data_IF_107772800395
#
_entry.id   IF_107772800395
#
_cell.length_a   1.000
_cell.length_b   1.000
_cell.length_c   1.000
_cell.angle_alpha   90.00
_cell.angle_beta   90.00
_cell.angle_gamma   90.00
#
_symmetry.space_group_name_H-M   'P 1'
#
loop_
_entity.id
_entity.type
_entity.pdbx_description
1 polymer ?
#
# COMPACT_ATOMS: atom_id res chain seq x y z
N UNK A 1 20.77 -9.29 -15.03
CA UNK A 1 19.63 -9.97 -14.53
C UNK A 1 18.24 -9.64 -15.75
N UNK A 2 17.80 -10.44 -16.54
CA UNK A 2 16.48 -10.63 -17.69
C UNK A 2 15.87 -9.18 -17.50
N UNK A 3 15.66 -8.22 -18.44
CA UNK A 3 15.00 -7.34 -18.13
C UNK A 3 13.12 -7.57 -17.47
N UNK A 4 13.52 -6.89 -16.53
CA UNK A 4 11.63 -6.82 -15.75
C UNK A 4 11.13 -5.95 -16.30
N UNK A 5 10.56 -5.91 -17.27
CA UNK A 5 9.47 -4.57 -17.71
C UNK A 5 8.09 -4.50 -17.17
N UNK A 6 7.42 -5.30 -16.66
CA UNK A 6 5.91 -5.46 -16.18
C UNK A 6 6.28 -5.85 -14.82
N UNK A 7 5.83 -5.50 -13.52
CA UNK A 7 6.08 -6.08 -12.07
C UNK A 7 4.32 -5.08 -11.16
N UNK A 8 3.78 -6.45 -10.86
CA UNK A 8 2.43 -6.19 -10.23
C UNK A 8 2.83 -6.28 -8.54
N UNK A 9 2.63 -5.23 -7.72
CA UNK A 9 3.02 -5.35 -6.38
C UNK A 9 0.98 -5.57 -5.75
N UNK A 10 1.42 -6.11 -4.82
CA UNK A 10 -0.18 -6.46 -4.22
C UNK A 10 0.26 -6.08 -2.72
N UNK A 11 -0.74 -5.33 -2.15
CA UNK A 11 -1.07 -4.89 -0.85
C UNK A 11 -2.68 -4.93 -0.59
N UNK A 12 -2.76 -5.69 0.21
CA UNK A 12 -4.07 -5.92 0.38
C UNK A 12 -4.42 -5.67 1.94
N UNK A 13 -4.15 -4.61 2.16
CA UNK A 13 -4.01 -3.98 3.67
C UNK A 13 -4.69 -2.34 3.76
N UNK A 14 -4.15 -2.16 5.24
CA UNK A 14 -4.74 -0.86 5.32
C UNK A 14 -4.10 0.61 4.63
N UNK A 15 -5.03 1.45 4.41
CA UNK A 15 -4.07 3.07 3.82
C UNK A 15 -2.70 3.36 4.02
N UNK A 16 -2.21 3.02 5.73
CA UNK A 16 -1.44 3.62 5.91
C UNK A 16 0.08 2.54 4.96
N UNK A 17 -0.41 1.23 5.07
CA UNK A 17 0.54 0.23 4.84
C UNK A 17 0.80 -0.03 2.86
N UNK A 18 -0.55 0.64 2.25
CA UNK A 18 -0.37 1.04 0.66
C UNK A 18 0.89 2.57 0.32
N UNK A 19 -0.03 3.03 1.22
CA UNK A 19 1.39 4.50 1.28
C UNK A 19 2.98 4.31 1.56
N UNK A 20 3.10 3.33 2.48
CA UNK A 20 4.76 3.17 2.93
C UNK A 20 5.40 2.46 1.95
N UNK A 21 4.50 1.99 0.93
CA UNK A 21 5.16 0.96 -0.02
C UNK A 21 5.50 1.93 -1.18
N UNK A 22 5.98 3.09 -1.19
CA UNK A 22 6.29 4.08 -1.82
C UNK A 22 7.69 4.04 -2.12
N UNK A 23 8.05 3.82 -1.09
CA UNK A 23 10.23 3.52 -1.11
C UNK A 23 10.12 1.90 -2.22
N UNK A 24 9.78 1.05 -1.75
CA UNK A 24 9.26 0.01 -2.86
C UNK A 24 9.15 0.60 -4.36
N UNK A 25 8.54 1.10 -4.24
CA UNK A 25 8.11 1.12 -6.11
C UNK A 25 8.75 1.99 -6.23
N UNK A 26 9.63 3.21 -5.96
CA UNK A 26 10.28 3.94 -6.47
C UNK A 26 11.88 3.43 -6.51
N UNK A 27 12.39 2.53 -5.83
CA UNK A 27 13.16 1.91 -5.79
C UNK A 27 13.36 0.86 -7.27
N UNK A 28 12.26 0.23 -7.53
CA UNK A 28 11.84 -0.86 -8.50
C UNK A 28 11.90 -0.26 -9.58
N UNK A 29 11.15 1.01 -9.87
CA UNK A 29 11.03 1.81 -10.90
C UNK A 29 12.53 2.44 -11.43
N UNK A 30 13.46 2.83 -10.36
CA UNK A 30 14.43 3.16 -10.86
C UNK A 30 15.78 1.81 -11.23
N UNK A 31 15.62 0.98 -10.68
CA UNK A 31 16.63 -0.19 -10.98
C UNK A 31 16.31 -0.79 -12.02
N UNK A 32 14.86 -0.97 -12.37
CA UNK A 32 14.34 -1.14 -13.36
C UNK A 32 14.48 -0.57 -14.90
N UNK A 33 14.44 0.76 -14.72
CA UNK A 33 14.66 1.79 -15.72
C UNK A 33 13.34 1.98 -16.04
N UNK A 34 12.16 2.37 -15.20
CA UNK A 34 10.82 2.53 -15.59
C UNK A 34 10.15 1.84 -16.33
N UNK A 35 10.26 0.41 -15.06
CA UNK A 35 8.67 -0.56 -15.76
C UNK A 35 7.84 -0.50 -15.69
N UNK A 36 6.55 -0.77 -16.29
CA UNK A 36 5.38 -1.03 -16.16
C UNK A 36 4.89 -1.60 -14.26
N UNK A 37 4.28 -0.78 -13.90
CA UNK A 37 4.20 -1.17 -12.28
C UNK A 37 2.52 -1.17 -12.06
N UNK A 38 2.16 -2.04 -12.15
CA UNK A 38 0.62 -2.57 -11.27
C UNK A 38 0.93 -2.65 -9.95
N UNK A 39 -0.62 -2.22 -9.37
CA UNK A 39 -0.73 -2.23 -8.37
C UNK A 39 -2.24 -3.65 -8.30
N UNK A 40 -2.44 -4.29 -7.00
CA UNK A 40 -3.52 -4.94 -6.58
C UNK A 40 -3.89 -4.87 -5.37
N UNK A 41 -4.71 -4.11 -5.06
CA UNK A 41 -4.90 -3.31 -3.49
C UNK A 41 -6.44 -3.82 -3.15
N UNK A 42 -6.87 -3.36 -2.04
CA UNK A 42 -8.25 -3.40 -1.78
C UNK A 42 -8.95 -1.97 -2.16
N UNK A 43 -10.33 -2.26 -2.45
CA UNK A 43 -11.07 -1.49 -2.94
C UNK A 43 -11.17 0.07 -2.37
N UNK A 44 -11.12 -0.16 -0.71
CA UNK A 44 -10.98 0.61 0.17
C UNK A 44 -9.99 1.68 0.29
N UNK A 45 -9.05 0.78 0.46
CA UNK A 45 -7.93 1.55 -0.60
C UNK A 45 -7.05 2.37 -1.52
N UNK A 46 -7.81 2.16 -2.39
CA UNK A 46 -7.60 2.79 -4.28
C UNK A 46 -7.66 3.87 -3.77
N UNK A 47 -8.06 4.55 -3.55
CA UNK A 47 -7.96 6.36 -3.30
C UNK A 47 -6.38 6.55 -2.74
N UNK A 48 -5.99 5.96 -2.10
CA UNK A 48 -4.70 5.72 -1.66
C UNK A 48 -3.56 5.59 -2.75
N UNK A 49 -4.00 4.42 -2.92
CA UNK A 49 -2.97 3.57 -4.24
C UNK A 49 -2.99 4.91 -5.43
N UNK A 50 -4.19 5.68 -5.96
CA UNK A 50 -4.01 6.52 -6.90
C UNK A 50 -3.27 8.22 -6.83
N UNK A 51 -2.12 8.08 -5.29
CA UNK A 51 -1.54 9.03 -4.96
C UNK A 51 0.10 8.46 -5.17
N UNK A 52 -0.15 7.43 -5.49
CA UNK A 52 1.66 6.69 -5.58
C UNK A 52 1.71 7.23 -7.11
N UNK A 53 3.41 7.22 -6.89
CA UNK A 53 3.89 7.85 -8.49
C UNK A 53 3.90 6.78 -9.45
N UNK A 54 4.71 6.31 -10.31
CA UNK A 54 4.67 5.84 -11.47
C UNK A 54 3.66 3.93 -11.33
N UNK A 55 2.54 4.31 -10.81
CA UNK A 55 1.80 3.30 -11.13
C UNK A 55 0.55 3.26 -12.55
N UNK A 56 0.44 2.32 -13.12
CA UNK A 56 0.51 2.05 -14.59
C UNK A 56 -1.17 2.05 -14.13
N UNK A 57 -1.60 0.59 -13.68
CA UNK A 57 -3.12 0.18 -13.68
C UNK A 57 -2.94 -0.44 -11.67
N UNK A 58 -4.25 0.09 -11.40
CA UNK A 58 -4.65 -0.25 -10.15
C UNK A 58 -5.47 -1.56 -9.93
N UNK A 59 -5.71 -2.86 -9.94
CA UNK A 59 -6.59 -3.52 -9.41
C UNK A 59 -7.44 -3.59 -8.11
N UNK A 60 -8.34 -4.21 -8.28
CA UNK A 60 -8.87 -4.16 -7.09
C UNK A 60 -9.64 -4.79 -6.43
N UNK A 61 -9.50 -5.66 -5.13
CA UNK A 61 -10.30 -6.74 -4.55
C UNK A 61 -11.39 -5.72 -3.75
N UNK A 62 -12.61 -6.08 -3.38
CA UNK A 62 -13.56 -5.76 -3.06
C UNK A 62 -14.14 -6.59 -1.84
N UNK A 63 -13.90 -6.92 -0.58
CA UNK A 63 -14.89 -7.29 0.79
C UNK A 63 -16.49 -7.49 0.55
N UNK A 64 -16.35 -6.69 0.00
CA UNK A 64 -18.12 -6.66 0.04
C UNK A 64 -18.65 -6.99 -0.96
N UNK A 65 -18.02 -7.38 -2.17
CA UNK A 65 -18.84 -8.46 -3.31
C UNK A 65 -18.05 -9.79 -3.09
N UNK A 66 -16.97 -9.90 -1.89
CA UNK A 66 -16.66 -11.40 -1.17
C UNK A 66 -17.95 -12.24 -1.05
N UNK A 67 -18.34 -11.24 -0.50
CA UNK A 67 -19.74 -11.81 0.21
C UNK A 67 -20.78 -12.55 -0.76
N UNK A 68 -21.14 -11.78 -2.00
CA UNK A 68 -22.51 -12.10 -2.82
C UNK A 68 -22.00 -12.55 -4.03
N UNK A 69 -20.44 -12.10 -4.55
CA UNK A 69 -19.68 -12.18 -6.10
C UNK A 69 -18.91 -13.25 -5.78
N UNK A 70 -17.94 -13.97 -5.00
CA UNK A 70 -16.92 -13.94 -4.84
C UNK A 70 -16.16 -14.68 -6.13
N UNK A 71 -17.27 -15.84 -6.84
CA UNK A 71 -16.62 -16.38 -7.67
C UNK A 71 -16.19 -15.37 -9.04
N UNK A 72 -17.44 -14.58 -9.65
CA UNK A 72 -17.04 -13.68 -10.32
C UNK A 72 -15.61 -12.48 -10.13
N UNK A 73 -15.64 -12.43 -8.99
CA UNK A 73 -15.15 -11.35 -8.42
C UNK A 73 -13.62 -11.85 -8.82
N UNK A 74 -13.35 -13.03 -8.11
CA UNK A 74 -11.96 -13.69 -8.51
C UNK A 74 -11.41 -14.03 -9.58
N UNK A 75 -12.16 -14.65 -10.63
CA UNK A 75 -12.55 -15.04 -12.03
C UNK A 75 -12.21 -13.95 -12.50
N UNK A 76 -12.64 -12.70 -12.47
CA UNK A 76 -12.27 -11.20 -13.50
C UNK A 76 -10.83 -11.17 -12.95
N UNK A 77 -10.93 -11.18 -11.76
CA UNK A 77 -8.96 -10.45 -10.78
C UNK A 77 -8.27 -11.51 -11.47
N UNK A 78 -7.83 -12.75 -11.60
CA UNK A 78 -7.30 -13.42 -12.02
C UNK A 78 -6.88 -13.24 -13.40
N UNK A 79 -8.06 -13.37 -14.21
CA UNK A 79 -7.76 -13.03 -15.70
C UNK A 79 -7.42 -11.79 -15.98
N UNK A 80 -7.60 -10.97 -15.41
CA UNK A 80 -7.00 -9.54 -15.15
C UNK A 80 -5.18 -9.54 -15.32
N UNK A 81 -4.50 -10.57 -14.27
CA UNK A 81 -3.26 -10.58 -13.83
C UNK A 81 -2.41 -11.33 -14.50
N UNK A 82 -3.53 -12.80 -14.67
CA UNK A 82 -2.59 -13.90 -14.89
C UNK A 82 -1.39 -13.62 -16.23
N UNK A 83 0.04 -14.41 -16.00
CA UNK A 83 0.90 -14.33 -16.17
C UNK A 83 1.59 -12.94 -17.00
N UNK A 84 1.12 -12.08 -16.58
CA UNK A 84 1.25 -10.94 -17.38
C UNK A 84 2.27 -10.07 -17.06
N UNK A 85 2.90 -10.44 -15.74
CA UNK A 85 4.28 -9.60 -15.12
C UNK A 85 5.50 -10.94 -15.17
N UNK A 86 6.68 -10.01 -15.55
CA UNK A 86 7.41 -10.36 -15.00
C UNK A 86 8.27 -11.35 -13.65
N UNK A 87 7.59 -10.25 -12.96
CA UNK A 87 7.74 -10.07 -11.39
C UNK A 87 6.18 -9.65 -10.52
N UNK A 88 6.41 -10.70 -9.94
CA UNK A 88 4.68 -10.36 -9.11
C UNK A 88 5.89 -10.06 -7.27
N UNK A 89 5.36 -8.78 -6.41
CA UNK A 89 5.98 -9.08 -4.86
C UNK A 89 4.61 -8.78 -4.45
N UNK A 90 4.17 -9.55 -3.44
CA UNK A 90 2.89 -9.47 -2.60
C UNK A 90 4.08 -9.33 -0.99
N UNK A 91 3.24 -7.95 -0.77
CA UNK A 91 3.48 -7.85 0.73
C UNK A 91 2.60 -8.19 1.98
N UNK A 92 1.52 -8.66 1.19
CA UNK A 92 0.98 -9.53 2.06
C UNK A 92 0.52 -10.95 2.37
N UNK A 93 0.17 -11.52 3.29
CA UNK A 93 1.21 -12.97 3.90
C UNK A 93 -0.19 -13.93 3.66
N UNK A 94 -1.17 -13.62 3.07
CA UNK A 94 -2.50 -13.88 3.44
C UNK A 94 -2.92 -15.31 2.19
N UNK A 95 -3.26 -16.46 2.54
CA UNK A 95 -3.02 -17.25 1.07
C UNK A 95 -3.36 -16.84 -0.37
N UNK A 96 -4.65 -16.21 -0.07
CA UNK A 96 -5.36 -15.10 -1.49
C UNK A 96 -4.35 -14.62 -2.05
N UNK A 97 -3.45 -13.62 -1.49
CA UNK A 97 -2.73 -12.81 -2.13
C UNK A 97 -1.51 -13.79 -2.79
N UNK A 98 -0.90 -14.35 -1.89
CA UNK A 98 -0.05 -15.66 -2.45
C UNK A 98 -0.41 -16.27 -3.24
N UNK A 99 -1.67 -16.60 -3.62
CA UNK A 99 -2.07 -17.48 -5.42
C UNK A 99 -1.82 -16.30 -6.43
N UNK A 100 -2.33 -15.48 -6.19
CA UNK A 100 -2.15 -13.95 -7.17
C UNK A 100 -0.96 -13.68 -7.44
N UNK A 101 0.09 -13.75 -6.72
CA UNK A 101 1.35 -13.59 -7.12
C UNK A 101 1.91 -14.47 -7.69
N UNK A 102 1.80 -15.61 -7.40
CA UNK A 102 2.22 -16.89 -8.01
C UNK A 102 1.83 -16.75 -9.38
N UNK A 103 -0.16 -16.60 -9.65
CA UNK A 103 -0.63 -16.32 -11.07
C UNK A 103 -0.07 -15.59 -11.83
N UNK A 104 0.23 -14.25 -11.17
CA UNK A 104 0.51 -13.28 -11.92
C UNK A 104 1.87 -12.73 -12.36
N UNK A 105 2.93 -13.29 -11.63
CA UNK A 105 4.09 -13.13 -12.48
C UNK A 105 4.83 -15.02 -12.56
N UNK A 106 5.70 -14.16 -13.73
CA UNK A 106 6.95 -15.96 -14.33
C UNK A 106 7.59 -15.62 -12.83
N UNK A 107 7.99 -14.72 -11.97
CA UNK A 107 8.72 -14.90 -10.90
C UNK A 107 7.80 -14.29 -9.59
N UNK A 108 8.10 -14.67 -8.57
CA UNK A 108 6.84 -14.31 -7.65
C UNK A 108 7.39 -14.25 -6.23
N UNK A 109 7.51 -12.77 -5.72
CA UNK A 109 8.14 -13.12 -4.48
C UNK A 109 6.94 -12.26 -3.35
N UNK A 110 7.11 -13.09 -2.37
CA UNK A 110 6.29 -13.05 -1.02
C UNK A 110 6.54 -12.50 0.38
N UNK A 111 6.12 -12.13 1.14
CA UNK A 111 5.80 -12.17 2.48
C UNK A 111 4.97 -13.51 2.83
N UNK A 112 5.51 -14.35 3.86
CA UNK A 112 5.06 -15.21 4.72
C UNK A 112 4.90 -15.21 5.86
N UNK A 113 4.11 -15.83 6.48
CA UNK A 113 4.13 -15.81 8.37
C UNK A 113 5.12 -16.41 8.95
N UNK A 114 5.65 -16.36 9.79
CA UNK A 114 6.37 -16.97 11.29
C UNK A 114 5.49 -18.19 11.00
N UNK A 115 6.13 -19.53 11.56
CA UNK A 115 5.48 -20.64 12.11
C UNK A 115 4.25 -20.89 11.81
N UNK A 116 3.87 -20.17 10.38
CA UNK A 116 2.42 -20.99 10.07
C UNK A 116 2.68 -22.38 9.61
N UNK A 117 2.52 -23.86 9.90
CA UNK A 117 2.45 -25.35 9.57
C UNK A 117 1.74 -25.50 8.41
N UNK A 118 0.14 -24.56 8.16
CA UNK A 118 -0.05 -25.09 7.07
C UNK A 118 0.27 -24.22 5.91
N UNK A 119 1.37 -23.26 5.85
CA UNK A 119 1.56 -22.42 4.58
C UNK A 119 2.90 -22.97 4.47
N UNK A 120 2.78 -24.23 4.38
CA UNK A 120 4.67 -25.04 3.77
C UNK A 120 4.73 -24.97 2.15
N UNK A 121 3.03 -25.04 1.54
CA UNK A 121 3.00 -24.70 0.28
C UNK A 121 3.37 -23.32 -0.40
N UNK A 122 3.26 -22.24 0.21
CA UNK A 122 3.28 -21.08 -0.16
C UNK A 122 5.17 -20.97 -0.41
N UNK A 123 5.73 -21.89 0.54
CA UNK A 123 7.16 -21.74 0.07
C UNK A 123 7.97 -22.78 -1.07
N UNK A 124 7.12 -23.61 -1.40
CA UNK A 124 6.86 -24.26 -2.60
C UNK A 124 6.43 -23.66 -3.80
N UNK A 125 5.24 -22.82 -3.97
CA UNK A 125 5.03 -22.23 -5.17
C UNK A 125 5.79 -20.93 -5.29
N UNK A 126 6.52 -20.13 -4.14
CA UNK A 126 7.01 -19.31 -4.88
C UNK A 126 8.46 -19.27 -5.10
N UNK A 127 8.80 -18.21 -5.86
CA UNK A 127 10.24 -18.08 -6.18
C UNK A 127 11.18 -17.61 -5.22
N UNK A 128 11.11 -16.97 -4.46
CA UNK A 128 11.27 -16.71 -3.75
C UNK A 128 10.31 -16.01 -2.43
N UNK A 129 10.76 -15.96 -1.18
CA UNK A 129 9.95 -15.33 0.17
C UNK A 129 10.92 -14.75 1.34
N UNK A 130 9.92 -14.23 1.99
CA UNK A 130 10.35 -13.49 3.47
C UNK A 130 9.51 -13.43 4.40
N UNK A 131 10.36 -13.38 5.38
CA UNK A 131 9.13 -14.34 7.06
C UNK A 131 8.80 -12.82 7.20
N UNK A 132 7.47 -12.43 7.20
CA UNK A 132 6.86 -10.82 7.83
C UNK A 132 7.45 -10.64 9.28
N UNK A 133 8.05 -9.71 9.57
CA UNK A 133 7.99 -9.53 10.75
C UNK A 133 7.26 -8.29 11.84
N UNK A 134 6.42 -8.72 12.82
CA UNK A 134 5.39 -7.76 13.14
C UNK A 134 6.14 -6.39 14.26
N UNK A 135 7.72 -7.07 14.89
CA UNK A 135 8.65 -6.00 15.48
C UNK A 135 8.90 -5.09 15.31
N UNK A 136 9.32 -5.39 13.24
CA UNK A 136 9.38 -4.11 12.62
C UNK A 136 8.81 -3.18 11.95
N UNK A 137 9.16 -2.07 11.43
CA UNK A 137 8.12 -0.95 11.20
C UNK A 137 7.70 -2.13 9.85
N UNK A 138 6.31 -1.60 9.38
CA UNK A 138 5.82 -2.04 8.63
C UNK A 138 6.91 -1.74 6.59
N UNK A 139 7.62 -0.28 6.81
CA UNK A 139 8.53 0.13 5.72
C UNK A 139 9.64 -0.66 5.78
N UNK A 140 10.06 -1.34 7.00
CA UNK A 140 11.13 -2.46 6.42
C UNK A 140 11.26 -4.00 6.13
N UNK A 141 9.61 -4.15 6.57
CA UNK A 141 9.27 -5.65 5.38
C UNK A 141 8.61 -5.12 4.32
N UNK A 142 8.57 -3.84 3.93
CA UNK A 142 8.18 -3.30 2.73
C UNK A 142 9.61 -3.54 2.08
N UNK A 143 10.45 -3.15 2.17
CA UNK A 143 11.75 -2.99 1.77
C UNK A 143 12.52 -4.76 1.64
N UNK A 144 12.04 -5.52 2.65
CA UNK A 144 12.79 -6.96 2.26
C UNK A 144 13.10 -7.88 0.91
N UNK A 145 11.55 -7.27 0.04
CA UNK A 145 11.85 -8.24 -1.53
C UNK A 145 12.51 -7.45 -2.32
N UNK A 146 13.38 -5.68 -1.80
CA UNK A 146 14.98 -5.60 -2.53
C UNK A 146 16.05 -5.93 -2.17
N UNK A 147 15.90 -6.45 -0.72
CA UNK A 147 17.48 -7.77 -0.29
C UNK A 147 16.90 -8.73 -1.07
N UNK A 148 16.37 -9.22 -0.96
CA UNK A 148 16.01 -10.40 -2.28
C UNK A 148 16.73 -10.43 -3.18
N UNK A 149 16.39 -9.53 -3.95
CA UNK A 149 16.32 -8.73 -5.23
C UNK A 149 17.90 -8.18 -5.58
N UNK A 150 18.33 -8.14 -4.14
CA UNK A 150 20.23 -7.67 -4.31
C UNK A 150 20.05 -6.57 -4.94
N UNK A 151 18.87 -5.79 -4.86
CA UNK A 151 18.86 -4.43 -5.28
C UNK A 151 19.26 -3.75 -3.86
N UNK A 152 20.51 -1.88 -3.97
CA UNK A 152 20.68 -1.39 -2.61
C UNK A 152 19.52 -0.34 -3.07
N UNK A 153 19.33 0.14 -1.80
CA UNK A 153 18.02 1.04 -1.45
C UNK A 153 18.15 2.08 -0.29
N UNK A 154 17.73 2.68 0.00
CA UNK A 154 17.41 3.89 1.37
C UNK A 154 16.39 4.36 1.35
N UNK A 155 15.88 4.16 2.56
CA UNK A 155 15.05 5.52 2.89
C UNK A 155 14.29 6.46 2.35
N UNK A 156 14.17 6.17 1.51
CA UNK A 156 13.36 7.13 0.18
C UNK A 156 12.07 8.03 0.46
N UNK A 157 12.31 8.94 1.28
CA UNK A 157 11.13 10.20 1.27
C UNK A 157 10.65 10.18 -0.31
N UNK A 158 9.67 9.59 -0.78
CA UNK A 158 9.52 9.32 -2.32
C UNK A 158 8.49 11.04 -1.64
N UNK A 159 7.82 11.99 -3.12
CA UNK A 159 7.45 13.02 -3.09
C UNK A 159 5.77 11.96 -3.77
N UNK A 160 4.85 12.15 -2.82
CA UNK A 160 3.28 11.85 -3.92
C UNK A 160 3.28 12.98 -4.93
N UNK A 161 2.36 12.02 -5.78
CA UNK A 161 1.77 13.27 -6.72
C UNK A 161 0.32 13.30 -6.39
N UNK A 162 0.80 14.83 -6.11
CA UNK A 162 -0.12 15.88 -5.95
C UNK A 162 -1.45 15.99 -6.66
N UNK A 163 -2.28 15.54 -6.51
CA UNK A 163 -3.60 15.78 -7.09
C UNK A 163 -4.00 16.96 -7.61
N UNK A 164 -3.16 18.50 -8.07
CA UNK A 164 -2.95 19.19 -8.18
C UNK A 164 -4.59 19.86 -8.28
N UNK A 165 -5.65 19.40 -8.82
CA UNK A 165 -7.12 20.03 -9.06
C UNK A 165 -7.58 20.16 -7.66
N UNK A 166 -7.34 19.25 -6.43
CA UNK A 166 -7.88 19.36 -5.12
C UNK A 166 -7.00 19.62 -4.32
N UNK A 167 -5.35 20.04 -4.64
CA UNK A 167 -4.58 21.01 -3.75
C UNK A 167 -5.51 22.46 -4.20
N UNK A 168 -5.90 22.96 -4.97
CA UNK A 168 -6.17 24.01 -6.25
C UNK A 168 -7.85 24.51 -5.09
N UNK A 169 -8.38 23.39 -5.06
CA UNK A 169 -9.40 23.72 -4.28
C UNK A 169 -9.66 24.22 -2.78
N UNK A 170 -8.46 23.10 -2.23
CA UNK A 170 -8.44 23.70 -0.96
C UNK A 170 -7.63 24.55 -0.51
N UNK A 171 -6.84 25.39 -1.52
CA UNK A 171 -6.07 26.85 -1.58
C UNK A 171 -6.97 27.21 -1.55
N UNK A 172 -8.31 27.41 -2.24
CA UNK A 172 -9.20 28.76 -3.36
C UNK A 172 -10.10 28.56 -1.39
N UNK A 173 -10.13 27.56 -0.70
CA UNK A 173 -11.21 27.34 0.26
C UNK A 173 -10.36 28.14 1.38
N UNK A 174 -8.84 27.95 1.24
CA UNK A 174 -7.88 28.74 3.09
C UNK A 174 -8.33 29.85 2.80
N UNK A 175 -7.67 30.69 1.08
CA UNK A 175 -7.65 32.09 0.98
C UNK A 175 -8.94 32.78 1.19
N UNK A 176 -10.20 32.29 0.54
CA UNK A 176 -11.66 32.78 1.23
C UNK A 176 -11.62 32.62 2.85
N UNK A 177 -11.36 31.65 3.22
CA UNK A 177 -11.29 32.22 5.19
C UNK A 177 -10.14 32.36 5.67
N UNK A 178 -9.50 33.29 4.63
CA UNK A 178 -7.99 34.51 5.02
C UNK A 178 -6.98 33.04 6.45
N UNK A 179 -7.23 31.48 5.92
CA UNK A 179 -6.10 30.73 6.73
C UNK A 179 -4.95 31.08 6.29
N UNK A 180 -3.94 31.41 6.70
CA UNK A 180 -2.63 30.89 6.40
C UNK A 180 -1.72 30.10 6.81
N UNK A 181 -2.27 30.02 8.22
CA UNK A 181 -1.66 28.52 8.93
C UNK A 181 -3.09 28.11 9.76
N UNK A 182 -2.72 26.55 9.41
CA UNK A 182 -3.78 25.76 10.51
C UNK A 182 -3.45 24.90 11.40
N UNK A 183 -4.13 24.15 11.86
CA UNK A 183 -3.63 22.82 12.67
C UNK A 183 -4.52 21.62 12.45
N UNK A 184 -4.02 20.58 11.80
CA UNK A 184 -4.77 19.48 11.60
C UNK A 184 -5.07 18.75 12.37
N UNK A 185 -6.72 18.50 13.23
CA UNK A 185 -6.77 17.60 13.99
C UNK A 185 -7.22 16.28 13.64
N UNK A 186 -6.84 14.82 14.06
CA UNK A 186 -7.54 13.62 13.33
C UNK A 186 -7.85 13.12 14.87
N UNK A 187 -9.65 13.15 14.69
CA UNK A 187 -10.07 12.84 16.24
C UNK A 187 -10.25 11.44 16.19
N UNK A 188 -10.21 10.68 15.02
CA UNK A 188 -10.99 9.54 14.57
C UNK A 188 -9.47 7.94 14.27
N UNK A 189 -9.87 7.04 14.16
CA UNK A 189 -9.19 5.92 13.95
C UNK A 189 -9.99 4.23 13.87
N UNK A 190 -9.40 3.84 12.89
CA UNK A 190 -10.29 2.69 12.29
C UNK A 190 -10.64 1.46 13.26
N UNK A 191 -10.00 1.53 14.62
CA UNK A 191 -9.99 1.30 15.70
C UNK A 191 -10.43 1.57 17.23
N UNK A 192 -11.32 1.41 17.75
CA UNK A 192 -12.08 2.05 19.41
C UNK A 192 -10.72 2.41 19.87
N UNK A 193 -9.45 1.31 20.33
CA UNK A 193 -8.41 1.30 21.06
C UNK A 193 -7.29 2.37 20.67
N UNK A 194 -7.49 2.62 19.57
CA UNK A 194 -6.40 3.68 19.18
C UNK A 194 -6.90 5.27 18.84
N UNK A 195 -8.24 5.43 19.87
CA UNK A 195 -8.93 6.75 19.97
C UNK A 195 -8.84 7.10 21.16
N UNK A 196 -8.54 8.50 21.22
CA UNK A 196 -8.26 8.69 22.42
C UNK A 196 -9.86 9.10 23.15
N UNK A 197 -9.45 8.97 24.35
CA UNK A 197 -10.56 9.32 25.34
C UNK A 197 -11.32 10.44 25.01
N UNK A 198 -12.30 10.24 24.79
CA UNK A 198 -13.47 11.64 24.68
C UNK A 198 -13.12 12.95 25.49
N UNK A 199 -12.92 12.88 26.76
CA UNK A 199 -12.08 13.86 27.74
C UNK A 199 -10.75 14.62 27.25
N UNK A 200 -10.10 13.56 27.39
CA UNK A 200 -8.74 13.95 26.80
C UNK A 200 -8.86 14.31 25.11
N UNK A 201 -9.42 14.24 24.42
CA UNK A 201 -9.59 15.00 22.80
C UNK A 201 -10.22 15.91 23.07
N UNK A 202 -11.09 16.63 23.96
CA UNK A 202 -11.88 17.38 24.41
C UNK A 202 -11.10 18.69 25.09
N UNK A 203 -10.40 17.71 26.04
CA UNK A 203 -8.93 19.18 26.80
C UNK A 203 -7.52 19.30 25.70
N UNK A 204 -7.44 18.54 25.09
CA UNK A 204 -6.35 18.81 23.69
C UNK A 204 -7.28 19.93 22.99
N UNK A 205 -8.34 20.01 22.49
CA UNK A 205 -8.92 20.91 21.39
C UNK A 205 -9.06 22.03 22.30
N UNK A 206 -8.97 22.50 23.54
CA UNK A 206 -9.09 23.20 24.24
C UNK A 206 -7.84 24.01 24.03
N UNK A 207 -6.99 23.53 24.92
CA UNK A 207 -5.24 23.54 24.26
C UNK A 207 -4.94 24.00 23.09
N UNK A 208 -5.22 23.47 22.33
CA UNK A 208 -5.17 23.82 20.76
C UNK A 208 -5.61 24.88 20.36
N UNK A 209 -6.77 25.47 20.91
CA UNK A 209 -7.89 26.81 20.14
C UNK A 209 -6.87 28.12 21.38
N UNK A 210 -6.63 27.60 22.58
CA UNK A 210 -5.74 28.93 22.87
C UNK A 210 -4.75 29.19 22.43
N UNK A 211 -3.98 28.46 21.19
CA UNK A 211 -2.65 29.12 20.45
C UNK A 211 -3.29 29.94 19.47
N UNK A 212 -4.67 30.42 19.15
CA UNK A 212 -5.12 31.21 18.62
C UNK A 212 -4.73 31.04 16.64
N UNK A 213 -4.72 29.46 16.47
CA UNK A 213 -4.42 28.79 15.18
C UNK A 213 -5.92 27.97 15.06
N UNK A 214 -5.85 28.75 13.76
CA UNK A 214 -7.71 27.62 13.53
C UNK A 214 -7.38 25.98 13.23
N UNK A 215 -7.90 25.27 13.69
CA UNK A 215 -8.00 23.96 14.06
C UNK A 215 -8.97 23.44 12.57
#
# INVERSE_FOLDING_TARGET
MKNINKILIIIQRSNGDVFLSLSLINALFRHFGSPNIDLLVNEDTKSVAKLLPNINTIHTFSYIKKKNKRFSQEKELISSIYKKYDLSINLTSSDRSVIYACLGGKKSISAIEKNNKKSWWKKSLLSNYYIFNSSKHILQNNLEPLNLLGIEHELIQGSIDRVKKNISNIEIKLRNMKINKFIIFHPSAQYDYKILPQHLRDELLLLLSSLGIPI
#
